data_IF_506748944247
#
_entry.id   IF_506748944247
#
_cell.length_a   1.000
_cell.length_b   1.000
_cell.length_c   1.000
_cell.angle_alpha   90.00
_cell.angle_beta   90.00
_cell.angle_gamma   90.00
#
_symmetry.space_group_name_H-M   'P 1'
#
loop_
_entity.id
_entity.type
_entity.pdbx_description
1 polymer ?
#
# COMPACT_ATOMS: atom_id res chain seq x y z
N UNK A 1 8.76 -17.07 16.60
CA UNK A 1 8.35 -15.86 15.88
C UNK A 1 7.72 -14.76 16.27
N UNK A 2 8.11 -13.59 15.92
CA UNK A 2 8.26 -12.42 16.62
C UNK A 2 7.13 -12.25 17.10
N UNK A 3 6.34 -11.71 18.39
CA UNK A 3 5.16 -10.63 19.00
C UNK A 3 5.08 -9.37 17.70
N UNK A 4 4.13 -8.78 17.74
CA UNK A 4 4.25 -7.23 17.43
C UNK A 4 3.29 -6.21 17.55
N UNK A 5 3.76 -4.78 17.20
CA UNK A 5 2.69 -3.70 17.70
C UNK A 5 2.28 -3.14 16.41
N UNK A 6 1.19 -2.59 16.90
CA UNK A 6 0.88 -1.65 15.23
C UNK A 6 1.15 0.04 15.93
N UNK A 7 1.64 0.46 14.58
CA UNK A 7 1.50 2.15 14.35
C UNK A 7 0.59 3.09 13.43
N UNK A 8 0.02 3.71 13.63
CA UNK A 8 -0.12 4.56 12.12
C UNK A 8 0.71 5.75 12.33
N UNK A 9 0.93 6.17 10.98
CA UNK A 9 2.24 7.17 10.47
C UNK A 9 1.69 7.35 9.34
N UNK A 10 2.03 9.00 9.26
CA UNK A 10 1.50 9.78 8.09
C UNK A 10 3.15 9.79 7.08
N UNK A 11 2.59 10.07 6.13
CA UNK A 11 3.35 9.97 5.16
C UNK A 11 3.78 11.43 4.64
N UNK A 12 4.75 12.41 4.93
CA UNK A 12 4.14 13.34 4.14
C UNK A 12 5.29 13.60 2.41
N UNK A 13 4.02 14.11 1.55
CA UNK A 13 4.31 14.39 0.13
C UNK A 13 4.82 15.86 0.03
N UNK A 14 5.69 16.43 -1.10
CA UNK A 14 6.28 17.49 -0.88
C UNK A 14 4.84 18.56 -1.24
N UNK A 15 4.01 17.90 -1.67
CA UNK A 15 2.86 19.15 -1.92
C UNK A 15 2.06 19.84 -0.42
N UNK A 16 2.59 18.94 0.43
CA UNK A 16 1.90 18.85 2.09
C UNK A 16 0.80 17.72 2.45
N UNK A 17 0.39 17.07 1.57
CA UNK A 17 -0.61 15.94 1.60
C UNK A 17 0.12 15.01 2.20
N UNK A 18 -0.81 14.09 3.28
CA UNK A 18 -0.57 12.96 4.07
C UNK A 18 -1.13 12.04 3.59
N UNK A 19 -0.58 11.08 3.43
CA UNK A 19 -1.21 10.06 3.15
C UNK A 19 -0.65 8.85 4.62
N UNK A 20 -1.96 8.27 5.26
CA UNK A 20 -1.96 7.44 5.85
C UNK A 20 -1.43 5.82 5.54
N UNK A 21 -0.30 5.51 6.55
CA UNK A 21 0.27 4.30 6.65
C UNK A 21 0.08 4.18 8.37
N UNK A 22 -0.45 2.31 8.50
CA UNK A 22 -0.76 1.51 9.32
C UNK A 22 0.65 0.17 9.18
N UNK A 23 1.68 0.40 10.37
CA UNK A 23 2.48 -0.41 9.93
C UNK A 23 2.48 -1.56 11.36
N UNK A 24 2.52 -2.98 11.13
CA UNK A 24 2.58 -4.04 11.84
C UNK A 24 4.00 -3.91 12.07
N UNK A 25 4.81 -3.97 13.40
CA UNK A 25 6.06 -3.63 13.22
C UNK A 25 6.13 -5.16 13.95
N UNK A 26 7.80 -6.08 14.46
CA UNK A 26 7.76 -7.07 15.19
C UNK A 26 8.25 -6.48 16.27
N UNK A 27 8.36 -7.41 17.85
CA UNK A 27 8.73 -6.74 18.91
C UNK A 27 10.36 -6.82 18.87
N UNK A 28 11.14 -6.25 18.98
CA UNK A 28 12.65 -6.34 18.94
C UNK A 28 13.19 -7.21 19.60
N UNK A 29 13.79 -8.18 19.60
CA UNK A 29 14.39 -9.50 20.38
C UNK A 29 15.53 -8.91 21.07
N UNK A 30 16.12 -8.09 20.38
CA UNK A 30 17.49 -7.18 20.91
C UNK A 30 17.80 -5.81 20.59
N UNK A 31 18.28 -5.02 21.35
CA UNK A 31 18.39 -3.56 21.30
C UNK A 31 18.88 -2.63 19.63
N UNK A 32 18.35 -2.56 18.98
CA UNK A 32 19.06 -1.58 17.66
C UNK A 32 18.35 -3.01 16.72
N UNK A 33 17.48 -3.70 16.97
CA UNK A 33 16.89 -4.72 15.57
C UNK A 33 16.48 -3.47 14.72
N UNK A 34 16.40 -3.82 13.57
CA UNK A 34 16.11 -2.74 12.20
C UNK A 34 15.47 -4.35 11.33
N UNK A 35 14.80 -3.98 10.84
CA UNK A 35 13.97 -4.55 10.12
C UNK A 35 13.43 -4.19 8.79
N UNK A 36 13.40 -5.29 7.49
CA UNK A 36 13.26 -5.17 6.37
C UNK A 36 12.09 -4.05 6.51
N UNK A 37 10.95 -3.62 5.11
CA UNK A 37 9.90 -3.06 4.99
C UNK A 37 9.34 -4.08 3.89
N UNK A 38 7.77 -4.46 3.99
CA UNK A 38 7.25 -4.98 2.69
C UNK A 38 5.62 -4.07 3.16
N UNK A 39 5.42 -3.25 1.70
CA UNK A 39 4.72 -2.42 1.60
C UNK A 39 3.46 -2.98 0.77
N UNK A 40 2.08 -2.83 1.06
CA UNK A 40 1.22 -2.59 0.16
C UNK A 40 0.84 -1.05 -0.21
N UNK A 41 0.75 -0.79 -1.30
CA UNK A 41 0.14 0.69 -1.92
C UNK A 41 -1.23 0.31 -2.94
N UNK A 42 -2.43 1.07 -2.58
CA UNK A 42 -3.45 0.65 -3.48
C UNK A 42 -4.91 1.89 -2.52
N UNK A 43 -5.79 1.60 -3.76
CA UNK A 43 -6.91 3.21 -2.97
C UNK A 43 -8.20 1.69 -1.88
N UNK A 44 -7.49 1.18 -1.92
CA UNK A 44 -8.95 0.01 -1.40
C UNK A 44 -9.09 0.25 0.31
N UNK A 45 -8.81 1.41 0.76
CA UNK A 45 -9.18 1.44 2.34
C UNK A 45 -8.60 0.50 3.49
N UNK A 46 -7.49 0.92 3.63
CA UNK A 46 -6.52 -0.12 4.49
C UNK A 46 -7.31 -0.51 5.54
N UNK A 47 -7.74 0.30 6.23
CA UNK A 47 -8.48 0.22 7.84
C UNK A 47 -9.89 0.14 7.73
N UNK A 48 -10.55 -0.72 6.60
CA UNK A 48 -11.77 -1.02 6.82
C UNK A 48 -11.88 -2.26 5.68
N UNK A 49 -12.98 -2.84 5.02
CA UNK A 49 -13.33 -3.45 4.49
C UNK A 49 -12.27 -5.07 4.12
N UNK A 50 -10.90 -4.17 3.54
CA UNK A 50 -9.84 -5.01 2.78
C UNK A 50 -8.77 -5.32 4.31
N UNK A 51 -9.33 -4.60 5.69
CA UNK A 51 -8.62 -5.02 6.95
C UNK A 51 -8.34 -6.26 7.15
N UNK A 52 -9.74 -7.62 6.99
CA UNK A 52 -9.98 -8.95 7.55
C UNK A 52 -9.25 -9.77 6.59
N UNK A 53 -9.22 -9.10 5.10
CA UNK A 53 -8.38 -9.92 4.13
C UNK A 53 -7.11 -9.58 4.01
N UNK A 54 -6.79 -9.19 4.29
CA UNK A 54 -5.25 -8.02 4.67
C UNK A 54 -4.65 -9.15 6.08
N UNK A 55 -4.92 -9.59 7.37
CA UNK A 55 -4.90 -9.83 8.26
C UNK A 55 -3.79 -10.93 8.34
N UNK A 56 -4.10 -11.94 7.66
CA UNK A 56 -3.16 -13.28 7.48
C UNK A 56 -1.71 -13.50 7.18
N UNK A 57 -1.84 -12.17 5.83
CA UNK A 57 -0.60 -12.44 4.97
C UNK A 57 0.10 -10.87 5.84
N UNK A 58 -0.54 -10.33 6.90
CA UNK A 58 0.19 -9.34 7.62
C UNK A 58 1.12 -10.35 8.51
N UNK A 59 -0.04 -10.92 9.54
CA UNK A 59 0.23 -11.93 10.82
C UNK A 59 1.95 -12.50 10.58
N UNK A 60 1.82 -13.47 8.88
CA UNK A 60 2.67 -14.27 8.41
C UNK A 60 4.21 -13.77 8.28
N UNK A 61 4.02 -12.24 7.35
CA UNK A 61 5.22 -11.66 7.71
C UNK A 61 5.86 -10.83 8.83
N UNK A 62 4.79 -10.30 9.37
CA UNK A 62 5.06 -9.48 10.42
C UNK A 62 6.31 -10.65 11.65
N UNK A 63 5.57 -12.11 11.66
CA UNK A 63 6.27 -12.95 12.70
C UNK A 63 7.36 -13.62 12.08
N UNK A 64 8.12 -13.43 11.30
CA UNK A 64 8.82 -13.78 10.56
C UNK A 64 10.15 -12.39 10.32
N UNK A 65 10.00 -11.24 11.37
CA UNK A 65 10.90 -10.06 11.04
C UNK A 65 10.88 -8.62 9.96
N UNK A 66 9.63 -9.14 9.24
CA UNK A 66 9.34 -7.97 8.29
C UNK A 66 8.82 -6.86 8.90
N UNK A 67 8.97 -5.48 8.75
CA UNK A 67 8.12 -4.88 8.94
C UNK A 67 6.80 -4.80 8.00
N UNK A 68 5.53 -5.04 8.36
CA UNK A 68 4.41 -5.03 6.80
C UNK A 68 3.94 -3.05 7.31
N UNK A 69 3.64 -2.58 6.02
CA UNK A 69 3.33 -1.39 5.70
C UNK A 69 1.76 -1.86 4.78
N UNK A 70 0.76 -0.78 5.18
CA UNK A 70 -0.33 -0.94 4.35
C UNK A 70 -0.48 0.71 3.93
N UNK A 71 -0.45 1.05 3.22
CA UNK A 71 -0.58 2.52 2.63
C UNK A 71 -1.68 3.23 1.50
N UNK A 72 -2.82 3.91 1.77
CA UNK A 72 -4.09 4.36 1.34
C UNK A 72 -3.42 5.79 0.06
N UNK A 73 -3.56 5.02 -0.59
CA UNK A 73 -3.11 5.68 -2.29
C UNK A 73 -4.33 7.77 -1.53
N UNK A 74 -3.47 8.32 -2.26
CA UNK A 74 -3.73 9.73 -1.96
C UNK A 74 -5.39 9.98 -2.74
N UNK A 75 -6.11 10.79 -1.52
CA UNK A 75 -7.53 10.65 -1.64
C UNK A 75 -8.58 9.59 -1.04
N UNK A 76 -8.00 8.29 -1.15
CA UNK A 76 -8.88 7.46 -0.17
C UNK A 76 -8.45 6.64 0.97
N UNK A 77 -9.48 6.06 1.23
CA UNK A 77 -9.23 5.78 2.85
C UNK A 77 -9.11 6.46 4.00
N UNK A 78 -7.74 6.54 4.69
CA UNK A 78 -7.54 7.40 5.73
C UNK A 78 -6.57 8.89 5.25
N UNK A 79 -6.21 8.52 3.92
CA UNK A 79 -5.40 9.52 3.02
C UNK A 79 -5.68 10.74 2.70
N UNK A 80 -5.10 11.86 3.14
CA UNK A 80 -5.36 13.28 2.73
C UNK A 80 -5.47 13.28 1.16
N UNK A 81 -6.15 14.65 0.32
CA UNK A 81 -5.95 14.93 -0.73
C UNK A 81 -6.91 14.60 -1.45
N UNK A 82 -7.10 14.92 -2.49
CA UNK A 82 -7.99 14.76 -3.91
C UNK A 82 -7.97 13.11 -4.01
N UNK A 83 -8.91 12.62 -4.88
CA UNK A 83 -8.79 10.81 -5.60
C UNK A 83 -8.43 11.60 -6.86
N UNK A 84 -7.37 10.85 -7.45
CA UNK A 84 -6.61 10.75 -8.02
C UNK A 84 -7.36 10.35 -9.21
N UNK A 85 -7.59 11.21 -10.95
CA UNK A 85 -8.13 10.84 -12.10
C UNK A 85 -8.22 9.49 -12.35
N UNK A 86 -7.26 8.92 -12.45
CA UNK A 86 -7.20 7.51 -12.97
C UNK A 86 -6.68 6.38 -12.36
N UNK A 87 -6.29 5.31 -12.37
CA UNK A 87 -5.50 4.49 -12.21
C UNK A 87 -3.83 4.57 -12.88
N UNK A 88 -3.23 4.35 -11.72
CA UNK A 88 -1.35 4.65 -11.95
C UNK A 88 -1.04 5.55 -12.71
N UNK A 89 -1.37 7.17 -12.48
CA UNK A 89 -1.30 8.43 -12.72
C UNK A 89 0.09 8.49 -12.25
N UNK A 90 0.59 9.74 -12.71
CA UNK A 90 2.45 9.87 -12.90
C UNK A 90 1.88 10.49 -11.14
N UNK A 91 1.17 11.34 -10.85
CA UNK A 91 1.14 11.51 -9.30
C UNK A 91 1.06 10.29 -8.35
N UNK A 92 0.93 9.39 -8.33
CA UNK A 92 0.21 8.32 -7.62
C UNK A 92 1.55 7.44 -7.57
N UNK A 93 2.43 7.35 -8.86
CA UNK A 93 3.69 7.11 -8.76
C UNK A 93 5.05 8.10 -8.50
N UNK A 94 4.85 8.93 -8.25
CA UNK A 94 5.71 10.37 -7.52
C UNK A 94 5.23 9.92 -6.01
N UNK A 95 4.14 9.81 -5.37
CA UNK A 95 3.88 9.69 -4.14
C UNK A 95 4.31 8.63 -3.47
N UNK A 96 4.24 7.08 -4.79
CA UNK A 96 4.68 6.03 -4.14
C UNK A 96 6.33 6.30 -4.46
N UNK A 97 7.00 7.05 -4.63
CA UNK A 97 8.86 7.01 -4.80
C UNK A 97 9.11 7.93 -3.00
N UNK A 98 8.11 8.70 -2.47
CA UNK A 98 8.36 9.44 -1.42
C UNK A 98 7.61 8.44 -0.79
N UNK A 99 6.74 7.46 -0.30
CA UNK A 99 6.49 6.37 0.49
C UNK A 99 7.70 5.29 0.70
N UNK A 100 8.15 5.20 -0.58
CA UNK A 100 9.37 4.30 -0.61
C UNK A 100 10.69 5.00 0.27
N UNK A 101 10.71 6.05 0.21
CA UNK A 101 12.12 6.53 0.56
C UNK A 101 11.44 6.72 2.29
N UNK A 102 10.47 7.30 2.55
CA UNK A 102 10.48 7.81 4.26
C UNK A 102 9.96 6.21 4.86
N UNK A 103 9.62 5.38 3.82
CA UNK A 103 9.73 3.77 4.73
C UNK A 103 11.50 3.49 5.02
N UNK A 104 12.14 3.31 4.01
CA UNK A 104 13.33 3.24 4.21
C UNK A 104 14.46 4.03 5.43
N UNK A 105 13.65 5.46 5.25
CA UNK A 105 14.48 6.13 6.41
C UNK A 105 13.60 5.76 7.64
N UNK A 106 12.70 4.98 7.64
CA UNK A 106 11.88 5.06 8.67
C UNK A 106 12.78 4.54 10.15
N UNK A 107 12.81 4.47 11.47
CA UNK A 107 13.41 4.32 12.02
C UNK A 107 13.59 3.22 12.75
N UNK A 108 13.02 2.62 12.26
CA UNK A 108 13.00 0.75 12.75
C UNK A 108 13.38 -0.24 11.30
N UNK A 109 13.27 1.03 10.49
CA UNK A 109 14.07 0.08 8.62
C UNK A 109 15.30 0.03 8.84
N UNK A 110 15.19 -1.47 8.16
CA UNK A 110 17.13 -1.38 7.55
C UNK A 110 17.39 -0.60 6.49
N UNK A 111 16.61 0.36 5.92
CA UNK A 111 16.65 1.04 4.16
C UNK A 111 15.91 -0.26 3.35
N UNK A 112 15.75 -1.26 3.77
CA UNK A 112 15.58 -2.41 1.99
C UNK A 112 13.70 -2.40 2.21
N UNK A 113 13.04 -2.27 1.16
CA UNK A 113 11.77 -2.02 1.04
C UNK A 113 11.48 -2.74 0.23
N UNK A 114 10.57 -3.63 0.42
CA UNK A 114 9.89 -4.03 -0.63
C UNK A 114 8.46 -3.75 -1.23
N UNK A 115 7.80 -4.12 -2.17
CA UNK A 115 6.31 -4.33 -2.63
C UNK A 115 5.83 -5.37 -2.54
N UNK A 116 4.60 -5.85 -2.63
CA UNK A 116 3.80 -6.70 -2.57
C UNK A 116 2.15 -6.82 -2.64
N UNK A 117 1.53 -7.28 -3.49
CA UNK A 117 -0.26 -7.31 -3.41
C UNK A 117 -0.28 -8.04 -3.90
N UNK A 118 -1.89 -7.82 -5.00
CA UNK A 118 -2.97 -8.82 -5.40
C UNK A 118 -3.42 -6.95 -6.26
N UNK A 119 -3.73 -7.49 -7.50
CA UNK A 119 -4.69 -6.54 -8.73
C UNK A 119 -3.57 -4.93 -8.40
N UNK A 120 -4.18 -4.18 -7.88
CA UNK A 120 -4.05 -2.73 -8.08
C UNK A 120 -1.89 -2.37 -7.68
N UNK A 121 -2.26 -2.91 -6.23
CA UNK A 121 -0.94 -2.65 -5.91
C UNK A 121 -0.05 -3.76 -6.30
N UNK A 122 -0.20 -4.45 -7.13
CA UNK A 122 1.07 -5.27 -7.99
C UNK A 122 1.12 -4.65 -9.12
N UNK A 123 0.33 -4.48 -9.71
CA UNK A 123 0.71 -2.74 -10.93
C UNK A 123 1.60 -2.23 -10.82
N UNK A 124 1.00 -1.76 -9.73
CA UNK A 124 1.88 -0.37 -9.21
C UNK A 124 3.24 -0.25 -8.85
N UNK A 125 3.11 -1.83 -8.53
CA UNK A 125 4.94 -1.93 -7.88
C UNK A 125 5.52 -2.75 -8.98
N UNK A 126 4.85 -3.31 -9.84
CA UNK A 126 5.95 -3.84 -11.50
C UNK A 126 6.04 -2.50 -12.31
N UNK A 127 5.12 -1.10 -11.97
CA UNK A 127 5.55 -0.12 -12.79
C UNK A 127 6.64 0.88 -11.48
N UNK A 128 6.80 0.50 -10.52
CA UNK A 128 7.75 1.07 -9.52
C UNK A 128 9.06 0.56 -9.62
N UNK A 129 8.94 -0.70 -10.00
CA UNK A 129 10.50 -1.53 -10.31
C UNK A 129 11.62 -1.32 -11.64
N UNK A 130 10.25 -1.27 -12.28
CA UNK A 130 10.56 -1.15 -13.92
C UNK A 130 10.93 0.69 -14.71
N UNK A 131 9.80 1.49 -13.69
CA UNK A 131 10.39 3.25 -14.18
C UNK A 131 10.81 4.04 -12.87
N UNK A 132 10.81 3.64 -12.19
CA UNK A 132 11.80 4.27 -10.93
C UNK A 132 12.98 3.66 -10.39
N UNK A 133 13.07 2.38 -10.42
CA UNK A 133 14.51 1.79 -10.05
C UNK A 133 14.99 2.75 -8.96
N UNK A 134 14.02 2.84 -7.72
CA UNK A 134 14.79 3.38 -6.68
C UNK A 134 15.69 2.72 -6.01
N UNK A 135 17.03 3.04 -5.48
CA UNK A 135 17.77 2.10 -4.53
C UNK A 135 17.51 1.41 -3.71
N UNK A 136 16.44 1.83 -2.32
CA UNK A 136 15.77 1.19 -1.45
C UNK A 136 14.59 0.05 -1.57
N UNK A 137 13.98 -0.20 -2.73
CA UNK A 137 13.32 -1.39 -3.71
C UNK A 137 14.01 -2.15 -3.87
N UNK A 138 14.26 -2.84 -3.24
CA UNK A 138 14.92 -4.59 -3.25
C UNK A 138 14.01 -5.87 -3.75
N UNK A 139 13.01 -5.60 -3.71
CA UNK A 139 11.72 -6.63 -4.34
C UNK A 139 10.32 -6.33 -3.99
N UNK A 140 9.82 -6.91 -5.63
CA UNK A 140 8.48 -6.98 -5.71
C UNK A 140 7.83 -7.96 -5.72
N UNK A 141 6.30 -8.68 -4.93
CA UNK A 141 5.89 -9.68 -5.05
C UNK A 141 4.72 -9.51 -5.67
N UNK A 142 4.15 -10.09 -7.07
CA UNK A 142 3.37 -9.94 -7.44
C UNK A 142 2.24 -11.00 -7.84
N UNK A 143 1.15 -10.86 -7.59
CA UNK A 143 0.13 -11.40 -7.82
C UNK A 143 -1.20 -11.08 -8.63
N UNK A 144 -1.37 -11.92 -9.48
CA UNK A 144 -3.03 -11.07 -10.57
C UNK A 144 -2.30 -9.77 -11.58
N UNK A 145 -1.70 -9.53 -11.78
CA UNK A 145 -1.31 -8.49 -12.77
C UNK A 145 -0.80 -8.72 -14.06
N UNK A 146 -0.37 -7.50 -14.82
CA UNK A 146 -0.04 -7.78 -16.11
C UNK A 146 0.96 -6.65 -16.61
N UNK A 147 1.72 -6.39 -17.57
CA UNK A 147 2.19 -5.26 -18.01
C UNK A 147 1.15 -5.06 -19.26
N UNK A 148 0.65 -5.68 -19.77
CA UNK A 148 -0.45 -4.52 -20.92
C UNK A 148 -1.80 -4.40 -19.92
N UNK A 149 -2.12 -3.30 -19.70
CA UNK A 149 -3.19 -2.86 -18.50
C UNK A 149 -4.37 -2.63 -19.62
N UNK A 150 -4.20 -2.83 -20.80
CA UNK A 150 -5.30 -2.13 -21.74
C UNK A 150 -5.90 -3.86 -21.48
N UNK A 151 -5.51 -5.22 -21.96
CA UNK A 151 -5.97 -5.78 -22.19
C UNK A 151 -6.26 -6.79 -21.53
N UNK A 152 -5.56 -7.24 -19.98
CA UNK A 152 -5.60 -7.93 -19.12
C UNK A 152 -5.92 -7.33 -17.80
N UNK A 153 -6.55 -6.19 -17.80
CA UNK A 153 -6.74 -5.30 -16.15
C UNK A 153 -8.47 -5.59 -16.91
N UNK A 154 -9.24 -5.09 -16.05
CA UNK A 154 -10.35 -5.70 -15.72
C UNK A 154 -11.49 -4.53 -16.56
N UNK A 155 -10.78 -3.62 -17.68
CA UNK A 155 -11.45 -2.77 -17.67
C UNK A 155 -11.79 -3.44 -19.27
N UNK A 156 -11.09 -3.37 -19.98
CA UNK A 156 -10.94 -3.76 -21.65
C UNK A 156 -10.57 -5.10 -21.66
N UNK A 157 -10.89 -6.20 -20.86
CA UNK A 157 -10.26 -7.39 -21.63
C UNK A 157 -11.10 -7.83 -22.88
N UNK A 158 -9.91 -8.40 -23.68
CA UNK A 158 -9.66 -8.58 -24.89
C UNK A 158 -10.26 -7.39 -26.06
N UNK A 159 -9.93 -6.20 -25.21
CA UNK A 159 -10.60 -5.08 -26.09
C UNK A 159 -12.11 -3.97 -25.46
N UNK A 160 -12.80 -5.39 -25.28
CA UNK A 160 -14.20 -5.13 -25.27
C UNK A 160 -14.14 -3.94 -23.90
N UNK A 161 -14.94 -3.21 -23.63
CA UNK A 161 -15.47 -2.05 -22.14
C UNK A 161 -16.19 -3.71 -21.36
N UNK A 162 -15.55 -4.01 -20.36
CA UNK A 162 -15.43 -4.42 -19.19
C UNK A 162 -16.86 -3.82 -18.05
N UNK A 163 -18.26 -3.90 -17.98
CA UNK A 163 -18.81 -3.49 -16.89
C UNK A 163 -19.46 -4.80 -15.89
N UNK A 164 -19.08 -5.02 -14.71
CA UNK A 164 -19.52 -6.22 -13.50
C UNK A 164 -19.70 -5.17 -12.07
N UNK A 165 -20.33 -5.72 -11.27
CA UNK A 165 -20.57 -5.18 -9.81
C UNK A 165 -19.15 -4.84 -9.42
N UNK A 166 -18.53 -5.86 -9.50
CA UNK A 166 -16.88 -5.55 -8.91
C UNK A 166 -16.40 -4.22 -9.17
N UNK A 167 -16.10 -3.62 -10.58
CA UNK A 167 -15.49 -2.42 -10.85
C UNK A 167 -16.54 -1.82 -10.09
N UNK A 168 -17.38 -1.22 -10.43
CA UNK A 168 -18.68 -0.17 -9.67
C UNK A 168 -17.84 -0.49 -8.29
N UNK A 169 -17.76 -1.39 -7.53
CA UNK A 169 -17.69 -1.78 -6.15
C UNK A 169 -16.27 -1.31 -5.65
N UNK A 170 -15.39 -0.95 -6.65
CA UNK A 170 -14.23 -0.39 -6.15
C UNK A 170 -14.14 1.24 -6.07
N UNK A 171 -14.85 1.47 -7.07
CA UNK A 171 -14.97 2.99 -7.21
C UNK A 171 -15.85 3.60 -6.28
N UNK A 172 -16.97 2.86 -5.89
CA UNK A 172 -17.94 3.24 -4.91
C UNK A 172 -16.71 3.47 -3.48
N UNK A 173 -16.27 2.21 -3.48
CA UNK A 173 -15.46 2.56 -1.73
C UNK A 173 -14.71 3.66 -1.82
N UNK A 174 -13.75 4.37 -3.20
CA UNK A 174 -13.47 5.73 -3.03
C UNK A 174 -14.19 6.70 -2.32
N UNK A 175 -15.58 6.30 -2.98
CA UNK A 175 -16.64 7.66 -2.79
C UNK A 175 -17.12 7.78 -1.27
N UNK A 176 -16.62 6.75 -0.58
CA UNK A 176 -17.22 6.38 0.83
C UNK A 176 -16.23 7.74 1.81
N UNK A 177 -16.92 8.07 2.74
CA UNK A 177 -16.42 9.04 4.16
C UNK A 177 -15.29 8.39 4.15
N UNK A 178 -14.11 9.59 4.84
CA UNK A 178 -13.35 8.90 5.42
C UNK A 178 -13.94 8.09 6.71
N UNK A 179 -13.04 7.52 7.34
CA UNK A 179 -13.31 6.87 8.49
C UNK A 179 -13.53 7.18 9.51
N UNK A 180 -14.33 7.94 10.39
CA UNK A 180 -14.68 8.66 11.48
C UNK A 180 -12.99 7.99 12.59
N UNK A 181 -13.22 8.92 13.60
CA UNK A 181 -11.88 8.64 14.23
C UNK A 181 -12.77 8.05 15.77
N UNK A 182 -13.56 6.86 15.70
CA UNK A 182 -13.99 6.43 16.72
C UNK A 182 -12.60 6.13 17.90
N UNK A 183 -12.77 6.20 19.23
CA UNK A 183 -12.21 5.97 20.03
C UNK A 183 -12.67 4.20 20.15
N UNK A 184 -11.24 3.49 19.86
CA UNK A 184 -11.82 1.98 20.55
C UNK A 184 -11.90 1.63 21.82
N UNK A 185 -12.16 2.94 22.66
CA UNK A 185 -11.89 2.37 24.01
C UNK A 185 -13.39 2.39 24.79
N UNK A 186 -14.04 1.12 24.52
CA UNK A 186 -15.14 0.53 25.76
C UNK A 186 -15.04 -0.68 26.27
#
# INVERSE_FOLDING_TARGET
MYNFTRENLWLLMPDGVRLSATLSIPVPKHNDEKCPILFEYKPYRKDDNFFNFDQPNIFYLVRRGFIVAKVDVRGTGSSEGILIEREYTTQELDDCEHVIEQLADYYRSNGRVGMYGLSWSTFNSLMMAILRRLTALKAVFSAHASDDLYKNDIHYPDGILHLDHYIVSIDQTNALPATPDYSINE
#
